data_IF_525259326307
#
_entry.id   IF_525259326307
#
_cell.length_a   1.000
_cell.length_b   1.000
_cell.length_c   1.000
_cell.angle_alpha   90.00
_cell.angle_beta   90.00
_cell.angle_gamma   90.00
#
_symmetry.space_group_name_H-M   'P 1'
#
loop_
_entity.id
_entity.type
_entity.pdbx_description
1 polymer ?
#
# COMPACT_ATOMS: atom_id res chain seq x y z
N UNK A 1 28.09 -26.12 -31.54
CA UNK A 1 27.30 -24.45 -30.92
C UNK A 1 27.33 -23.97 -29.67
N UNK A 2 27.99 -23.46 -28.97
CA UNK A 2 27.59 -22.84 -28.00
C UNK A 2 26.63 -21.62 -27.82
N UNK A 3 25.74 -21.69 -27.48
CA UNK A 3 24.96 -20.68 -27.45
C UNK A 3 24.57 -20.21 -26.34
N UNK A 4 25.05 -19.25 -25.92
CA UNK A 4 24.54 -18.37 -24.92
C UNK A 4 24.12 -18.32 -23.58
N UNK A 5 24.72 -19.47 -22.83
CA UNK A 5 24.39 -19.90 -21.13
C UNK A 5 24.14 -18.71 -19.97
N UNK A 6 24.57 -17.33 -20.63
CA UNK A 6 24.01 -16.61 -19.74
C UNK A 6 23.59 -15.48 -19.98
N UNK A 7 22.60 -15.63 -20.85
CA UNK A 7 21.34 -15.13 -21.28
C UNK A 7 20.25 -14.68 -20.43
N UNK A 8 19.42 -13.29 -20.09
CA UNK A 8 18.39 -13.25 -19.36
C UNK A 8 17.39 -13.93 -19.63
N UNK A 9 17.33 -14.29 -21.39
CA UNK A 9 16.29 -15.11 -22.17
C UNK A 9 16.70 -16.76 -21.58
N UNK A 10 17.64 -17.29 -21.25
CA UNK A 10 18.23 -18.76 -20.86
C UNK A 10 17.54 -18.67 -19.07
N UNK A 11 17.73 -17.21 -18.67
CA UNK A 11 16.91 -18.10 -17.18
C UNK A 11 15.58 -17.94 -17.41
N UNK A 12 14.76 -17.16 -18.03
CA UNK A 12 13.25 -17.25 -18.17
C UNK A 12 13.00 -18.61 -18.85
N UNK A 13 13.46 -19.04 -19.78
CA UNK A 13 13.34 -20.61 -19.93
C UNK A 13 14.09 -21.41 -19.11
N UNK A 14 14.99 -21.56 -17.95
CA UNK A 14 15.19 -22.23 -17.33
C UNK A 14 14.51 -22.33 -16.15
N UNK A 15 13.89 -20.96 -15.70
CA UNK A 15 12.80 -20.62 -14.75
C UNK A 15 11.33 -21.43 -14.99
N UNK A 16 11.10 -21.24 -16.33
CA UNK A 16 9.44 -21.80 -17.04
C UNK A 16 9.66 -23.32 -16.73
N UNK A 17 10.67 -24.11 -16.82
CA UNK A 17 11.00 -25.45 -17.74
C UNK A 17 11.52 -25.95 -16.00
N UNK A 18 11.80 -25.65 -15.40
CA UNK A 18 11.98 -26.02 -13.65
C UNK A 18 11.01 -26.01 -12.96
N UNK A 19 10.00 -24.97 -13.04
CA UNK A 19 9.00 -24.53 -12.24
C UNK A 19 8.26 -25.49 -11.77
N UNK A 20 7.41 -26.16 -13.15
CA UNK A 20 6.74 -26.92 -12.87
C UNK A 20 6.80 -28.41 -11.93
N UNK A 21 7.79 -29.00 -11.72
CA UNK A 21 7.97 -29.87 -11.04
C UNK A 21 8.83 -30.01 -9.48
N UNK A 22 8.38 -30.33 -8.15
CA UNK A 22 9.26 -30.07 -7.15
C UNK A 22 10.34 -30.88 -6.80
N UNK A 23 10.60 -31.15 -7.26
CA UNK A 23 12.21 -31.94 -7.11
C UNK A 23 13.14 -31.10 -7.88
N UNK A 24 12.87 -30.09 -8.85
CA UNK A 24 13.49 -29.66 -9.75
C UNK A 24 13.75 -28.15 -9.29
N UNK A 25 12.94 -27.91 -8.16
CA UNK A 25 12.85 -26.48 -7.20
C UNK A 25 14.44 -25.75 -7.05
N UNK A 26 15.05 -27.37 -6.35
CA UNK A 26 16.33 -27.41 -6.07
C UNK A 26 17.40 -26.67 -6.47
N UNK A 27 17.49 -27.30 -7.93
CA UNK A 27 18.28 -26.86 -9.10
C UNK A 27 17.85 -25.62 -9.94
N UNK A 28 16.97 -25.35 -9.45
CA UNK A 28 16.34 -23.90 -10.30
C UNK A 28 17.10 -23.14 -9.25
N UNK A 29 16.72 -23.27 -7.73
CA UNK A 29 17.74 -22.19 -6.82
C UNK A 29 18.65 -21.83 -6.84
N UNK A 30 19.26 -23.43 -7.16
CA UNK A 30 21.26 -23.56 -7.28
C UNK A 30 21.45 -22.37 -8.47
N UNK A 31 20.71 -22.71 -9.92
CA UNK A 31 21.11 -22.14 -10.91
C UNK A 31 20.56 -20.44 -10.53
N UNK A 32 19.96 -20.27 -10.21
CA UNK A 32 19.47 -18.44 -10.11
C UNK A 32 20.12 -17.85 -8.93
N UNK A 33 20.73 -18.49 -8.01
CA UNK A 33 21.70 -18.03 -7.46
C UNK A 33 22.82 -17.73 -8.38
N UNK A 34 23.51 -18.53 -8.95
CA UNK A 34 24.63 -17.91 -9.92
C UNK A 34 24.53 -17.27 -10.78
N UNK A 35 22.90 -16.87 -11.28
CA UNK A 35 22.63 -15.93 -12.33
C UNK A 35 22.82 -14.62 -11.56
N UNK A 36 22.99 -14.10 -10.14
CA UNK A 36 22.57 -13.14 -9.44
C UNK A 36 23.33 -11.72 -9.89
N UNK A 37 24.89 -12.09 -10.47
CA UNK A 37 25.06 -10.72 -11.03
C UNK A 37 24.13 -10.35 -12.85
N UNK A 38 24.10 -11.92 -13.19
CA UNK A 38 23.05 -10.94 -14.56
C UNK A 38 21.65 -10.88 -13.98
N UNK A 39 20.89 -10.81 -13.22
CA UNK A 39 20.01 -10.22 -12.57
C UNK A 39 20.00 -9.10 -11.89
N UNK A 40 21.25 -8.51 -11.83
CA UNK A 40 21.91 -7.29 -11.22
C UNK A 40 22.35 -6.42 -12.31
N UNK A 41 22.29 -6.82 -13.72
CA UNK A 41 22.69 -6.05 -14.11
C UNK A 41 22.15 -4.89 -15.52
N UNK A 42 20.55 -5.22 -15.70
CA UNK A 42 19.89 -4.74 -16.77
C UNK A 42 17.81 -4.63 -16.47
N UNK A 43 18.15 -3.79 -15.91
CA UNK A 43 16.35 -3.67 -14.88
C UNK A 43 15.71 -3.27 -16.03
N UNK A 44 15.65 -2.92 -17.17
CA UNK A 44 14.77 -2.63 -18.56
C UNK A 44 14.48 -4.25 -18.79
N UNK A 45 15.52 -5.43 -19.06
CA UNK A 45 15.28 -6.80 -19.33
C UNK A 45 14.48 -7.04 -18.32
N UNK A 46 14.79 -7.26 -17.49
CA UNK A 46 14.38 -8.10 -15.47
C UNK A 46 12.63 -7.88 -15.96
N UNK A 47 12.27 -6.44 -16.03
CA UNK A 47 10.95 -5.93 -16.15
C UNK A 47 10.27 -6.67 -17.10
N UNK A 48 10.92 -6.44 -18.59
CA UNK A 48 10.24 -7.64 -19.73
C UNK A 48 10.19 -8.92 -18.94
N UNK A 49 11.28 -9.33 -18.76
CA UNK A 49 11.27 -11.11 -18.79
C UNK A 49 9.74 -11.17 -17.57
N UNK A 50 9.78 -10.25 -16.43
CA UNK A 50 8.60 -10.22 -15.76
C UNK A 50 7.68 -10.31 -16.23
N UNK A 51 6.66 -10.06 -17.28
CA UNK A 51 5.80 -9.83 -17.93
C UNK A 51 5.69 -11.40 -18.94
N UNK A 52 6.84 -11.92 -19.04
CA UNK A 52 6.38 -13.51 -19.24
C UNK A 52 6.32 -14.46 -18.02
N UNK A 53 6.56 -13.98 -17.27
CA UNK A 53 6.28 -14.89 -16.03
C UNK A 53 5.35 -15.40 -15.35
N UNK A 54 4.35 -16.83 -15.57
CA UNK A 54 3.41 -16.57 -14.02
C UNK A 54 3.95 -16.73 -12.90
N UNK A 55 3.16 -15.97 -12.11
CA UNK A 55 3.34 -16.05 -10.73
C UNK A 55 2.94 -17.33 -10.07
N UNK A 56 1.90 -17.82 -10.44
CA UNK A 56 1.30 -19.10 -9.76
C UNK A 56 2.37 -20.36 -9.76
N UNK A 57 2.90 -20.63 -11.38
CA UNK A 57 3.80 -21.54 -11.88
C UNK A 57 5.41 -21.26 -11.26
N UNK A 58 5.46 -19.86 -11.43
CA UNK A 58 6.95 -19.99 -11.68
C UNK A 58 7.48 -19.12 -10.23
N UNK A 59 7.12 -18.95 -9.36
CA UNK A 59 6.74 -18.34 -7.88
C UNK A 59 8.59 -18.09 -7.14
N UNK A 60 9.11 -19.20 -7.37
CA UNK A 60 10.89 -18.81 -7.12
C UNK A 60 11.52 -18.06 -8.18
N UNK A 61 11.61 -17.84 -9.24
CA UNK A 61 12.18 -17.17 -10.33
C UNK A 61 11.56 -15.92 -10.27
N UNK A 62 10.08 -15.83 -9.96
CA UNK A 62 9.38 -14.59 -10.06
C UNK A 62 9.95 -13.68 -8.99
N UNK A 63 10.36 -14.48 -7.93
CA UNK A 63 10.70 -13.58 -6.63
C UNK A 63 11.92 -13.60 -6.70
N UNK A 64 12.93 -14.17 -7.38
CA UNK A 64 14.46 -13.65 -7.74
C UNK A 64 14.68 -12.66 -8.26
N UNK A 65 13.29 -13.00 -9.40
CA UNK A 65 13.48 -11.35 -10.83
C UNK A 65 13.16 -10.27 -9.98
N UNK A 66 11.92 -10.37 -9.06
CA UNK A 66 11.56 -9.08 -8.23
C UNK A 66 12.60 -8.88 -7.12
N UNK A 67 13.34 -9.63 -6.36
CA UNK A 67 13.99 -9.44 -5.67
C UNK A 67 15.27 -8.35 -6.09
N UNK A 68 15.68 -8.93 -7.37
CA UNK A 68 16.93 -8.25 -8.19
C UNK A 68 16.31 -6.60 -8.54
N UNK A 69 15.72 -6.51 -8.75
CA UNK A 69 14.92 -5.27 -9.36
C UNK A 69 14.44 -4.49 -8.33
N UNK A 70 14.35 -5.00 -6.86
CA UNK A 70 14.81 -4.40 -5.84
C UNK A 70 15.87 -4.07 -5.14
N UNK A 71 16.86 -5.07 -5.46
CA UNK A 71 18.22 -4.24 -5.54
C UNK A 71 18.95 -3.63 -6.01
N UNK A 72 18.21 -3.07 -6.94
CA UNK A 72 19.22 -2.64 -8.20
C UNK A 72 19.49 -0.85 -7.69
N UNK A 73 20.96 -0.93 -7.53
CA UNK A 73 21.40 0.19 -6.99
C UNK A 73 20.83 1.81 -7.93
N UNK A 74 20.00 1.78 -8.68
CA UNK A 74 19.27 3.33 -9.06
C UNK A 74 18.47 3.81 -7.91
N UNK A 75 19.02 4.01 -6.74
CA UNK A 75 17.89 4.15 -5.52
C UNK A 75 18.05 5.81 -5.40
N UNK A 76 19.37 6.62 -5.80
CA UNK A 76 19.56 7.32 -5.56
C UNK A 76 18.66 9.16 -6.33
N UNK A 77 18.68 9.12 -7.73
CA UNK A 77 17.95 10.18 -8.53
C UNK A 77 16.87 9.77 -9.57
N UNK A 78 16.11 8.68 -9.87
CA UNK A 78 15.46 8.57 -10.71
C UNK A 78 14.29 7.88 -10.36
N UNK A 79 13.89 7.37 -9.31
CA UNK A 79 13.42 6.13 -8.79
C UNK A 79 11.67 6.02 -8.92
N UNK A 80 11.38 7.29 -9.00
CA UNK A 80 9.94 7.27 -9.18
C UNK A 80 9.39 6.98 -10.51
N UNK A 81 9.99 6.57 -11.17
CA UNK A 81 9.07 6.30 -12.71
C UNK A 81 8.97 4.34 -12.92
N UNK A 82 10.55 4.18 -12.38
CA UNK A 82 10.80 2.48 -12.70
C UNK A 82 10.11 1.55 -11.83
N UNK A 83 9.82 1.84 -10.94
CA UNK A 83 8.43 0.93 -9.74
C UNK A 83 7.09 1.18 -10.47
N UNK A 84 6.49 1.76 -10.85
CA UNK A 84 5.52 2.09 -11.29
C UNK A 84 4.92 0.93 -11.93
N UNK A 85 5.34 0.19 -13.11
CA UNK A 85 5.25 -0.88 -13.71
C UNK A 85 5.45 -1.97 -12.94
N UNK A 86 6.05 -2.17 -12.39
CA UNK A 86 5.83 -3.12 -11.24
C UNK A 86 4.95 -3.41 -9.74
N UNK A 87 4.56 -1.99 -9.61
CA UNK A 87 3.47 -1.78 -9.07
C UNK A 87 2.00 -2.06 -9.74
N UNK A 88 2.26 -1.78 -11.34
CA UNK A 88 0.84 -2.18 -12.02
C UNK A 88 0.99 -3.36 -12.67
N UNK A 89 2.17 -3.76 -12.74
CA UNK A 89 1.77 -5.32 -12.67
C UNK A 89 1.66 -6.57 -11.38
N UNK A 90 1.96 -6.25 -10.49
CA UNK A 90 1.90 -6.57 -8.83
C UNK A 90 0.26 -6.34 -8.84
N UNK A 91 -0.32 -5.43 -9.01
CA UNK A 91 -1.51 -4.81 -9.02
C UNK A 91 -2.74 -5.41 -10.14
N UNK A 92 -1.99 -6.50 -11.71
CA UNK A 92 -2.84 -6.91 -12.38
C UNK A 92 -2.30 -8.64 -11.72
N UNK A 93 -2.15 -8.87 -10.92
CA UNK A 93 -1.87 -10.30 -10.18
C UNK A 93 -3.26 -10.62 -9.44
N UNK A 94 -3.80 -11.61 -9.90
CA UNK A 94 -4.96 -12.36 -9.10
C UNK A 94 -4.35 -12.69 -7.85
N UNK A 95 -3.53 -12.79 -7.54
CA UNK A 95 -2.62 -12.58 -5.90
C UNK A 95 -1.91 -11.96 -5.33
N UNK A 96 -2.07 -10.39 -5.00
CA UNK A 96 -1.25 -9.58 -4.46
C UNK A 96 -1.06 -9.86 -3.17
N UNK A 97 -1.34 -11.14 -2.60
CA UNK A 97 -0.26 -11.70 -1.62
C UNK A 97 0.88 -11.37 -1.24
N UNK A 98 1.57 -11.85 -3.05
CA UNK A 98 2.54 -12.99 -3.37
C UNK A 98 3.89 -11.80 -3.35
N UNK A 99 3.34 -10.28 -3.55
CA UNK A 99 3.87 -8.79 -3.68
C UNK A 99 4.12 -8.09 -2.28
N UNK A 100 3.63 -8.28 -1.26
CA UNK A 100 3.57 -7.85 0.07
C UNK A 100 5.30 -8.17 0.49
N UNK A 101 5.62 -9.35 0.83
CA UNK A 101 6.83 -9.26 0.93
C UNK A 101 8.45 -8.85 0.36
N UNK A 102 8.08 -9.17 -1.08
CA UNK A 102 9.15 -8.32 -1.36
C UNK A 102 9.12 -6.65 -1.45
N UNK A 103 8.18 -6.00 -1.45
CA UNK A 103 7.61 -4.75 -1.47
C UNK A 103 8.40 -3.98 -0.21
N UNK A 104 7.95 -4.88 0.67
CA UNK A 104 8.23 -4.68 2.24
C UNK A 104 10.07 -4.33 2.68
N UNK A 105 10.37 -5.83 1.35
CA UNK A 105 12.04 -6.02 1.36
C UNK A 105 12.84 -4.10 0.45
N UNK A 106 11.85 -4.11 -0.25
CA UNK A 106 12.05 -2.98 -1.20
C UNK A 106 12.29 -1.59 -0.23
N UNK A 107 11.09 -1.47 0.47
CA UNK A 107 11.07 -0.14 1.10
C UNK A 107 12.49 -0.01 2.05
N UNK A 108 12.35 -1.41 3.16
CA UNK A 108 13.75 -1.35 3.73
C UNK A 108 15.14 -0.96 3.50
N UNK A 109 15.47 -1.55 1.92
CA UNK A 109 16.44 -1.36 1.02
C UNK A 109 16.57 -0.01 0.64
N UNK A 110 15.33 0.49 -0.03
CA UNK A 110 15.56 1.91 -0.25
C UNK A 110 15.49 3.14 0.48
N UNK A 111 14.72 2.93 1.63
CA UNK A 111 14.82 3.79 2.65
C UNK A 111 16.13 3.93 3.36
N UNK A 112 17.24 5.45 3.15
CA UNK A 112 18.50 6.13 3.89
C UNK A 112 17.95 6.22 5.23
N UNK A 113 16.62 6.76 5.77
CA UNK A 113 16.71 7.17 7.32
C UNK A 113 14.69 6.37 7.29
N UNK A 114 14.47 5.59 8.75
CA UNK A 114 13.74 5.25 8.99
C UNK A 114 12.35 6.77 8.90
N UNK A 115 12.89 7.70 9.00
CA UNK A 115 11.90 9.38 9.06
C UNK A 115 11.65 9.56 7.63
N UNK A 116 12.28 8.86 6.18
CA UNK A 116 11.76 9.32 5.03
C UNK A 116 10.72 7.94 4.12
N UNK A 117 9.39 9.11 4.24
CA UNK A 117 8.29 8.66 3.25
C UNK A 117 8.72 8.18 1.57
N UNK A 118 9.56 6.94 1.27
CA UNK A 118 9.61 6.42 -0.04
C UNK A 118 8.02 6.28 -0.43
N UNK A 119 8.01 6.50 -1.96
CA UNK A 119 6.91 6.30 -2.50
C UNK A 119 6.01 4.76 -2.78
N UNK A 120 6.79 4.09 -2.07
CA UNK A 120 6.99 2.80 -2.36
C UNK A 120 5.91 2.49 -1.26
N UNK A 121 5.80 3.32 -0.09
CA UNK A 121 4.86 3.09 1.07
C UNK A 121 3.72 3.15 0.80
N UNK A 122 2.96 4.08 -0.05
CA UNK A 122 1.81 4.19 -0.34
C UNK A 122 1.08 2.83 -1.37
N UNK A 123 2.33 2.56 -2.15
CA UNK A 123 1.80 1.11 -3.03
C UNK A 123 1.54 0.04 -2.22
N UNK A 124 2.70 -0.22 -1.31
CA UNK A 124 2.91 -1.33 -0.25
C UNK A 124 1.56 -1.43 0.11
N UNK A 125 1.04 -0.38 1.20
CA UNK A 125 -0.30 0.10 2.42
C UNK A 125 -1.27 -0.81 1.08
N UNK A 126 -1.50 0.01 -0.19
CA UNK A 126 -2.72 -0.08 -1.01
C UNK A 126 -2.75 -1.86 -1.23
N UNK A 127 -1.70 -2.43 -1.49
CA UNK A 127 -1.17 -3.83 -1.48
C UNK A 127 -1.60 -4.71 -0.54
N UNK A 128 -1.71 -4.19 0.93
CA UNK A 128 -2.13 -4.82 2.00
C UNK A 128 -3.20 -4.40 1.79
N UNK A 129 -3.78 -3.94 1.44
CA UNK A 129 -5.31 -3.79 1.44
C UNK A 129 -5.76 -4.57 0.35
N UNK A 130 -5.73 -4.69 -0.54
CA UNK A 130 -5.81 -5.27 -1.69
C UNK A 130 -6.09 -6.88 -0.86
N UNK A 131 -4.53 -7.46 -0.21
CA UNK A 131 -4.67 -8.93 -0.09
C UNK A 131 -5.03 -9.28 1.28
N UNK A 132 -5.73 -8.04 2.30
CA UNK A 132 -6.39 -8.32 3.51
C UNK A 132 -5.05 -8.87 4.40
N UNK A 133 -4.07 -8.04 4.25
CA UNK A 133 -2.65 -8.11 4.95
C UNK A 133 -2.61 -7.15 5.91
N UNK A 134 -3.72 -6.65 6.77
CA UNK A 134 -3.18 -5.65 7.55
C UNK A 134 -2.79 -5.38 7.96
N UNK A 135 -2.21 -6.49 9.11
CA UNK A 135 -1.00 -6.67 10.20
C UNK A 135 0.52 -6.55 9.58
N UNK A 136 0.73 -7.16 8.18
CA UNK A 136 2.07 -6.48 7.52
C UNK A 136 2.39 -5.02 7.59
N UNK A 137 0.79 -4.69 6.56
CA UNK A 137 1.04 -2.85 6.92
C UNK A 137 1.16 -2.41 7.69
N UNK A 138 0.27 -2.67 8.92
CA UNK A 138 0.55 -2.04 10.49
C UNK A 138 1.90 -1.89 10.76
N UNK A 139 2.89 -2.71 10.84
CA UNK A 139 4.10 -2.65 11.40
C UNK A 139 4.83 -2.17 10.58
N UNK A 140 4.60 -1.66 9.03
CA UNK A 140 5.12 -0.37 8.60
C UNK A 140 4.85 1.00 8.85
N UNK A 141 3.39 0.68 9.63
CA UNK A 141 3.44 2.75 10.10
C UNK A 141 3.29 2.78 11.77
N UNK A 142 4.21 1.63 12.35
CA UNK A 142 4.87 1.76 13.58
C UNK A 142 5.44 3.04 14.08
N UNK A 143 6.87 3.09 12.56
CA UNK A 143 7.68 4.13 12.31
C UNK A 143 6.89 5.21 11.91
N UNK A 144 7.28 6.28 12.88
CA UNK A 144 7.16 7.35 12.56
C UNK A 144 7.35 8.30 11.15
N UNK A 145 6.96 8.53 10.23
CA UNK A 145 7.44 9.07 9.11
C UNK A 145 7.67 10.65 9.05
N UNK A 146 8.32 11.75 8.95
CA UNK A 146 8.84 12.57 9.09
C UNK A 146 8.77 13.48 7.97
N UNK A 147 9.41 13.10 7.34
CA UNK A 147 10.43 13.70 5.42
C UNK A 147 9.27 12.78 4.59
N UNK A 148 8.43 14.28 3.86
CA UNK A 148 8.13 14.08 3.00
C UNK A 148 8.28 14.99 1.67
N UNK A 149 8.50 14.20 0.32
CA UNK A 149 8.91 14.99 -1.03
C UNK A 149 8.03 15.38 -1.88
N UNK A 150 6.72 14.80 -1.75
CA UNK A 150 5.98 14.68 -2.31
C UNK A 150 4.13 15.07 -2.14
N UNK A 151 3.54 16.22 -1.85
CA UNK A 151 2.13 16.23 -1.03
C UNK A 151 1.26 15.12 -1.04
N UNK A 152 1.19 14.42 -2.74
CA UNK A 152 0.36 13.74 -3.05
C UNK A 152 0.74 12.01 -2.50
N UNK A 153 1.76 11.53 -2.36
CA UNK A 153 2.43 10.29 -1.61
C UNK A 153 1.80 10.63 0.18
N UNK A 154 2.21 11.63 0.63
CA UNK A 154 1.75 11.90 1.92
C UNK A 154 0.37 11.73 2.22
N UNK A 155 -0.01 11.97 1.18
CA UNK A 155 -2.28 11.87 1.07
C UNK A 155 -2.82 10.42 0.87
N UNK A 156 -1.84 9.72 0.39
CA UNK A 156 -1.97 8.29 -0.21
C UNK A 156 -1.28 8.29 0.88
N UNK A 157 -0.28 8.04 1.39
CA UNK A 157 0.32 7.24 2.65
C UNK A 157 -0.69 7.23 3.68
N UNK A 158 -0.95 8.35 4.16
CA UNK A 158 -1.97 8.54 5.34
C UNK A 158 -3.19 8.03 5.32
N UNK A 159 -4.17 8.17 4.08
CA UNK A 159 -5.33 7.67 3.66
C UNK A 159 -5.03 6.01 3.90
N UNK A 160 -4.56 5.39 2.50
CA UNK A 160 -3.97 4.08 3.24
C UNK A 160 -3.99 3.20 4.57
N UNK A 161 -2.77 4.64 5.39
CA UNK A 161 -2.50 3.39 6.47
C UNK A 161 -3.77 3.48 7.40
N UNK A 162 -4.65 4.71 7.33
CA UNK A 162 -6.02 4.88 7.81
C UNK A 162 -6.77 3.97 7.79
N UNK A 163 -6.79 3.22 6.17
CA UNK A 163 -7.88 2.22 6.26
C UNK A 163 -6.99 1.19 6.73
N UNK A 164 -5.76 0.40 6.35
CA UNK A 164 -5.33 -0.34 7.35
C UNK A 164 -4.71 -0.54 8.73
N UNK A 165 -5.02 0.64 9.58
CA UNK A 165 -5.40 0.65 10.82
C UNK A 165 -6.77 0.46 11.39
N UNK A 166 -7.49 0.66 10.55
CA UNK A 166 -9.09 0.67 10.43
C UNK A 166 -9.41 -0.81 10.58
N UNK A 167 -8.74 -1.64 9.10
CA UNK A 167 -9.10 -3.12 9.21
C UNK A 167 -8.61 -3.79 10.69
N UNK A 168 -7.33 -3.12 10.80
CA UNK A 168 -6.73 -3.68 12.60
C UNK A 168 -7.61 -3.01 13.68
N UNK A 169 -8.72 -2.59 13.79
CA UNK A 169 -9.35 -1.95 14.58
C UNK A 169 -8.44 -1.26 15.68
N UNK A 170 -7.47 -0.37 15.15
CA UNK A 170 -6.48 0.21 15.85
C UNK A 170 -7.42 1.62 15.24
N UNK A 171 -8.34 2.02 15.86
CA UNK A 171 -9.30 3.06 15.24
C UNK A 171 -8.19 4.57 15.93
N UNK A 172 -7.57 4.79 17.20
CA UNK A 172 -6.99 5.51 17.54
C UNK A 172 -5.49 6.31 16.58
N UNK A 173 -5.05 5.26 16.07
CA UNK A 173 -3.54 5.55 14.96
C UNK A 173 -4.57 6.04 13.83
N UNK A 174 -5.81 5.14 12.96
CA UNK A 174 -6.11 5.59 12.14
C UNK A 174 -7.13 7.03 11.94
N UNK A 175 -7.40 7.73 13.44
CA UNK A 175 -7.82 8.78 13.52
C UNK A 175 -6.85 9.78 13.33
N UNK A 176 -5.33 10.13 13.99
CA UNK A 176 -4.03 10.20 13.39
C UNK A 176 -4.09 10.41 12.57
N UNK A 177 -3.95 9.43 11.71
CA UNK A 177 -3.34 9.27 9.75
C UNK A 177 -4.48 9.98 8.98
N UNK A 178 -6.23 9.65 9.77
CA UNK A 178 -6.62 10.87 8.85
C UNK A 178 -7.16 11.90 8.81
N UNK A 179 -6.71 12.57 10.51
CA UNK A 179 -6.54 14.22 10.31
C UNK A 179 -5.57 14.99 9.79
N UNK A 180 -4.54 13.77 9.73
CA UNK A 180 -3.21 14.79 9.11
C UNK A 180 -3.87 15.00 7.98
N UNK A 181 -4.09 13.56 7.06
CA UNK A 181 -5.24 14.10 5.39
C UNK A 181 -5.61 15.97 5.78
N UNK A 182 -6.63 15.78 6.13
CA UNK A 182 -7.59 16.85 6.71
C UNK A 182 -6.75 18.50 6.84
N UNK A 183 -6.02 17.96 8.23
CA UNK A 183 -4.89 18.61 8.41
C UNK A 183 -3.87 19.26 7.42
N UNK A 184 -3.49 18.94 6.29
CA UNK A 184 -2.52 18.81 5.07
C UNK A 184 -2.75 20.05 4.35
N UNK A 185 -1.69 20.82 4.38
CA UNK A 185 -1.26 22.25 3.06
C UNK A 185 -2.29 21.36 1.86
N UNK A 186 -3.35 22.37 1.17
CA UNK A 186 -3.54 22.24 -0.14
C UNK A 186 -4.30 23.54 -0.52
N UNK A 187 -4.18 23.83 -1.72
CA UNK A 187 -4.68 24.58 -2.52
C UNK A 187 -5.60 24.34 -3.06
N UNK A 188 -5.76 23.17 -3.43
CA UNK A 188 -7.33 22.46 -4.08
C UNK A 188 -7.79 21.66 -3.48
N UNK A 189 -9.08 21.62 -3.84
CA UNK A 189 -9.75 20.02 -2.71
C UNK A 189 -9.00 19.03 -3.88
N UNK A 190 -8.52 17.59 -3.05
CA UNK A 190 -8.36 16.53 -3.67
C UNK A 190 -9.42 15.76 -3.16
N UNK A 191 -9.98 14.84 -3.88
CA UNK A 191 -10.73 13.72 -4.25
C UNK A 191 -10.66 12.30 -2.66
N UNK A 192 -9.37 12.26 -2.65
CA UNK A 192 -8.48 11.65 -1.88
C UNK A 192 -8.87 12.16 -0.13
N UNK A 193 -9.00 13.36 -0.06
CA UNK A 193 -8.98 14.31 1.10
C UNK A 193 -10.55 13.85 1.21
N UNK A 194 -11.78 14.52 0.44
CA UNK A 194 -13.01 13.78 0.78
C UNK A 194 -12.92 12.45 1.31
N UNK A 195 -12.56 11.61 0.97
CA UNK A 195 -13.06 9.93 1.12
C UNK A 195 -12.54 9.75 2.45
N UNK A 196 -10.95 10.32 2.64
CA UNK A 196 -10.71 10.54 3.91
C UNK A 196 -11.13 10.96 4.85
N UNK A 197 -11.70 12.47 5.07
CA UNK A 197 -12.86 12.86 5.93
C UNK A 197 -14.17 12.54 6.39
N UNK A 198 -14.40 11.75 5.24
CA UNK A 198 -15.82 10.97 4.99
C UNK A 198 -15.48 9.40 6.24
N UNK A 199 -14.66 9.08 5.68
CA UNK A 199 -14.00 8.19 6.64
C UNK A 199 -13.68 8.14 7.94
N UNK A 200 -12.91 9.56 8.31
CA UNK A 200 -12.41 10.02 9.67
C UNK A 200 -14.02 10.23 10.60
N UNK A 201 -15.01 10.92 10.03
CA UNK A 201 -15.91 11.06 10.67
C UNK A 201 -16.72 9.78 10.99
N UNK A 202 -16.45 8.93 10.07
CA UNK A 202 -16.93 7.24 11.16
C UNK A 202 -16.12 6.69 11.78
N UNK A 203 -14.85 6.79 12.08
CA UNK A 203 -14.26 6.21 12.92
C UNK A 203 -13.92 7.23 14.07
N UNK A 204 -14.79 8.59 13.81
CA UNK A 204 -14.45 9.41 15.14
C UNK A 204 -15.60 8.75 15.73
N UNK A 205 -17.13 9.07 15.20
CA UNK A 205 -18.27 8.51 15.84
C UNK A 205 -18.03 6.84 16.51
N UNK A 206 -17.17 5.97 15.65
CA UNK A 206 -16.97 4.40 16.11
C UNK A 206 -16.11 4.60 17.20
N UNK A 207 -14.97 5.38 17.52
CA UNK A 207 -14.25 5.18 18.73
C UNK A 207 -14.54 6.22 19.82
N UNK A 208 -14.93 7.49 19.67
CA UNK A 208 -15.08 8.33 20.37
C UNK A 208 -16.75 8.54 20.98
N UNK A 209 -17.75 8.20 19.86
CA UNK A 209 -19.10 8.05 20.29
C UNK A 209 -19.71 9.68 19.55
N UNK A 210 -18.61 10.61 19.48
CA UNK A 210 -19.08 11.87 19.00
C UNK A 210 -18.21 12.29 17.86
N UNK A 211 -18.53 13.27 16.95
CA UNK A 211 -17.63 14.04 16.05
C UNK A 211 -18.02 15.27 16.56
N UNK A 212 -16.59 15.92 16.57
CA UNK A 212 -16.58 17.72 16.69
C UNK A 212 -16.56 17.94 14.88
N UNK A 213 -17.28 18.85 14.60
CA UNK A 213 -17.54 19.66 13.12
C UNK A 213 -16.15 20.91 13.65
N UNK A 214 -15.76 20.79 14.63
CA UNK A 214 -14.53 22.37 14.66
C UNK A 214 -13.43 21.92 14.12
N UNK A 215 -12.75 22.29 13.03
CA UNK A 215 -11.64 22.06 12.65
C UNK A 215 -10.30 23.16 13.23
N UNK A 216 -9.20 22.20 13.55
CA UNK A 216 -7.88 23.50 13.87
C UNK A 216 -7.64 24.67 13.14
N UNK A 217 -7.35 25.71 13.80
CA UNK A 217 -7.26 26.91 13.38
C UNK A 217 -6.29 26.67 12.41
N UNK A 218 -5.50 25.64 12.51
CA UNK A 218 -4.06 25.38 11.29
C UNK A 218 -4.59 24.72 9.81
N UNK A 219 -6.16 24.43 9.70
CA UNK A 219 -6.62 23.68 8.76
C UNK A 219 -6.51 24.76 7.39
N UNK A 220 -6.18 24.01 6.43
CA UNK A 220 -6.84 25.32 4.93
C UNK A 220 -7.86 25.80 4.82
N UNK A 221 -8.03 27.14 4.46
CA UNK A 221 -9.71 27.61 4.05
C UNK A 221 -10.35 26.69 3.21
N UNK A 222 -9.67 25.98 2.39
CA UNK A 222 -10.20 25.04 1.21
C UNK A 222 -10.52 23.87 2.16
N UNK A 223 -10.32 23.08 2.58
CA UNK A 223 -10.61 22.24 3.89
C UNK A 223 -11.79 22.84 4.44
N UNK A 224 -11.62 23.68 5.43
CA UNK A 224 -12.51 23.97 5.87
C UNK A 224 -14.10 24.36 5.51
N UNK A 225 -13.90 25.15 4.54
CA UNK A 225 -15.23 25.39 3.71
C UNK A 225 -16.03 24.35 3.11
N UNK A 226 -15.04 23.25 2.65
CA UNK A 226 -15.76 22.45 1.61
C UNK A 226 -16.02 21.26 2.56
N UNK A 227 -15.28 20.56 3.10
CA UNK A 227 -15.74 18.96 4.09
C UNK A 227 -16.25 19.60 4.92
N UNK A 228 -16.90 20.53 5.68
CA UNK A 228 -17.86 20.87 6.69
C UNK A 228 -19.27 20.60 6.04
N UNK A 229 -19.59 20.80 4.57
CA UNK A 229 -20.83 20.24 4.25
C UNK A 229 -20.71 18.35 4.14
N UNK A 230 -19.96 18.16 3.77
CA UNK A 230 -19.67 16.33 3.66
C UNK A 230 -20.34 15.98 5.39
N UNK A 231 -19.78 16.24 6.37
CA UNK A 231 -20.23 16.50 7.51
C UNK A 231 -21.69 16.34 7.96
N UNK A 232 -22.51 17.31 7.51
CA UNK A 232 -23.89 17.31 7.93
C UNK A 232 -24.41 15.88 6.98
N UNK A 233 -24.13 15.69 5.55
CA UNK A 233 -24.89 14.89 5.53
C UNK A 233 -24.53 13.16 5.66
N UNK A 234 -23.70 13.02 6.66
CA UNK A 234 -23.12 12.02 7.30
C UNK A 234 -23.85 11.67 8.19
N UNK A 235 -23.51 12.69 8.85
CA UNK A 235 -24.93 12.84 10.34
C UNK A 235 -25.85 12.70 10.49
N UNK A 236 -26.16 13.32 9.09
CA UNK A 236 -27.94 13.19 8.98
C UNK A 236 -28.21 11.62 8.41
N UNK A 237 -27.58 11.39 8.21
CA UNK A 237 -27.42 9.86 7.40
C UNK A 237 -27.06 8.68 8.65
N UNK A 238 -26.41 8.86 9.26
CA UNK A 238 -26.14 8.31 10.49
C UNK A 238 -27.46 8.32 11.69
N UNK A 239 -27.75 9.47 11.77
CA UNK A 239 -29.30 9.96 12.68
C UNK A 239 -30.24 9.17 12.15
N UNK A 240 -30.36 9.10 11.24
CA UNK A 240 -31.82 8.31 9.96
C UNK A 240 -31.80 6.89 10.49
N UNK A 241 -30.40 5.92 10.18
CA UNK A 241 -30.05 4.90 10.55
C UNK A 241 -30.43 4.07 12.35
N UNK A 242 -29.63 5.38 13.22
CA UNK A 242 -29.71 5.31 14.19
C UNK A 242 -30.95 6.09 15.06
N UNK A 243 -32.01 5.57 15.20
CA UNK A 243 -33.25 6.52 16.01
C UNK A 243 -32.97 6.47 17.60
N UNK A 244 -33.41 7.60 17.90
CA UNK A 244 -33.27 7.33 18.97
C UNK A 244 -33.93 7.22 20.15
N UNK A 245 -33.97 5.81 20.10
CA UNK A 245 -34.29 5.23 21.85
C UNK A 245 -32.57 4.33 22.62
N UNK A 246 -32.32 4.58 23.64
CA UNK A 246 -31.03 3.94 24.03
C UNK A 246 -30.07 4.07 24.06
N UNK A 247 -29.80 5.25 25.05
CA UNK A 247 -28.08 5.60 25.59
C UNK A 247 -26.71 4.61 25.63
N UNK A 248 -27.26 3.66 25.46
CA UNK A 248 -26.10 2.23 24.92
C UNK A 248 -26.19 1.23 24.23
N UNK A 249 -26.79 1.84 23.34
CA UNK A 249 -27.16 0.76 21.98
C UNK A 249 -26.40 2.17 20.78
N UNK A 250 -25.33 1.06 19.98
CA UNK A 250 -24.47 0.32 19.75
C UNK A 250 -23.50 0.05 19.17
N UNK A 251 -22.41 0.89 19.95
CA UNK A 251 -20.93 0.37 19.62
C UNK A 251 -20.63 -0.49 18.80
N UNK A 252 -21.39 -1.67 18.72
CA UNK A 252 -21.11 -3.11 18.35
C UNK A 252 -21.42 -2.86 17.08
N UNK A 253 -22.97 -2.81 16.69
CA UNK A 253 -23.77 -2.41 15.54
C UNK A 253 -23.42 -1.70 14.71
N UNK A 254 -22.71 -0.47 15.36
CA UNK A 254 -22.44 0.80 14.13
C UNK A 254 -20.74 -0.11 13.75
N UNK A 255 -20.24 -0.80 14.28
CA UNK A 255 -19.00 -2.12 13.72
C UNK A 255 -19.71 -2.89 12.99
N UNK A 256 -20.30 -2.82 13.08
CA UNK A 256 -21.46 -4.06 12.31
C UNK A 256 -21.67 -3.70 10.81
N UNK A 257 -22.34 -2.95 10.80
CA UNK A 257 -23.11 -2.29 9.22
C UNK A 257 -21.83 -0.86 8.85
N UNK A 258 -21.44 -0.42 9.23
CA UNK A 258 -20.85 0.82 8.75
C UNK A 258 -19.30 0.06 8.59
N UNK A 259 -18.50 -0.54 9.34
CA UNK A 259 -17.52 -1.06 8.75
C UNK A 259 -16.82 -2.14 7.92
N UNK A 260 -17.99 -2.94 7.45
CA UNK A 260 -18.11 -3.17 5.79
C UNK A 260 -18.09 -2.41 4.80
N UNK A 261 -18.67 -1.16 4.94
CA UNK A 261 -18.78 -0.29 4.02
C UNK A 261 -17.41 1.03 3.87
N UNK A 262 -16.46 1.09 5.17
CA UNK A 262 -15.35 1.84 5.33
C UNK A 262 -14.03 0.82 4.49
N UNK A 263 -14.65 -0.79 4.49
CA UNK A 263 -13.05 -1.31 4.10
C UNK A 263 -13.53 -1.80 2.42
N UNK A 264 -14.42 -1.38 2.17
CA UNK A 264 -14.54 -1.54 0.40
C UNK A 264 -15.48 -0.33 -0.32
#
# INVERSE_FOLDING_TARGET
MNLNMNSMESVVAQIQGLSSNSSDITQLHNFLKQSEELLHSDFSRLLSSLAELDPSIHSLGFLYILEACISFPVAKEHSKSNWRPISDHIFGLETPIRGVAPMLTAIRKLQSSSEQLTTLHADFLLLCILAKCYKTGFSVLEDDIYECDQPREFFLYCYYGGMVCIGQKQFRKALELLHNVVTAPMSTLNAIAVEAYKKYILVSLIHLGQFSTSFPKYTSSVAQRNLKNFSQVIISTVQTLIPSSTDCFTQSKMKGIIFPQMIW
#
